data_IF_105280598683
#
_entry.id   IF_105280598683
#
_cell.length_a   1.000
_cell.length_b   1.000
_cell.length_c   1.000
_cell.angle_alpha   90.00
_cell.angle_beta   90.00
_cell.angle_gamma   90.00
#
_symmetry.space_group_name_H-M   'P 1'
#
loop_
_entity.id
_entity.type
_entity.pdbx_description
1 polymer ?
#
# COMPACT_ATOMS: atom_id res chain seq x y z
N UNK A 1 31.12 7.61 -54.87
CA UNK A 1 30.84 8.20 -53.27
C UNK A 1 29.38 8.65 -53.04
N UNK A 2 28.42 7.37 -52.56
CA UNK A 2 27.44 7.45 -52.28
C UNK A 2 26.98 8.06 -51.33
N UNK A 3 26.00 9.58 -52.28
CA UNK A 3 25.98 10.38 -50.95
C UNK A 3 24.77 10.23 -49.83
N UNK A 4 25.42 9.55 -48.86
CA UNK A 4 24.71 8.64 -47.74
C UNK A 4 24.25 9.91 -47.07
N UNK A 5 22.99 10.62 -47.08
CA UNK A 5 22.36 12.06 -46.26
C UNK A 5 22.19 11.26 -44.99
N UNK A 6 23.05 11.22 -43.68
CA UNK A 6 22.90 11.17 -42.57
C UNK A 6 21.23 11.63 -42.02
N UNK A 7 20.95 10.90 -41.45
CA UNK A 7 19.62 11.03 -41.02
C UNK A 7 19.57 11.93 -39.81
N UNK A 8 18.59 12.11 -39.39
CA UNK A 8 18.00 13.62 -38.06
C UNK A 8 18.65 11.95 -36.72
N UNK A 9 19.16 12.75 -36.05
CA UNK A 9 19.32 12.15 -34.45
C UNK A 9 18.19 12.01 -33.82
N UNK A 10 17.88 11.29 -32.94
CA UNK A 10 16.44 11.59 -32.04
C UNK A 10 16.34 12.73 -31.59
N UNK A 11 15.77 13.34 -30.36
CA UNK A 11 15.59 14.09 -29.21
C UNK A 11 16.31 13.37 -28.43
N UNK A 12 16.90 13.91 -27.29
CA UNK A 12 17.67 13.33 -26.19
C UNK A 12 16.26 12.94 -24.99
N UNK A 13 14.97 13.00 -25.02
CA UNK A 13 14.15 12.75 -24.65
C UNK A 13 13.05 11.74 -24.91
N UNK A 14 13.19 11.31 -26.44
CA UNK A 14 13.41 9.96 -27.35
C UNK A 14 14.23 9.80 -27.71
N UNK A 15 15.28 9.07 -27.23
CA UNK A 15 16.55 7.99 -26.96
C UNK A 15 16.35 6.97 -26.36
N UNK A 16 15.99 6.38 -26.36
CA UNK A 16 15.47 5.28 -25.70
C UNK A 16 17.17 4.53 -25.08
N UNK A 17 18.10 4.59 -26.18
CA UNK A 17 19.48 4.19 -25.50
C UNK A 17 19.71 4.79 -24.60
N UNK A 18 19.81 5.75 -24.65
CA UNK A 18 20.30 6.59 -23.54
C UNK A 18 19.75 6.71 -22.52
N UNK A 19 18.23 6.91 -22.60
CA UNK A 19 17.25 7.08 -21.30
C UNK A 19 17.00 5.44 -20.34
N UNK A 20 17.67 4.66 -21.06
CA UNK A 20 17.89 3.36 -20.51
C UNK A 20 19.02 2.99 -20.15
N UNK A 21 20.22 3.67 -20.40
CA UNK A 21 21.57 3.41 -20.08
C UNK A 21 21.69 3.80 -18.79
N UNK A 22 22.58 3.83 -17.76
CA UNK A 22 23.31 4.44 -16.64
C UNK A 22 23.17 5.53 -16.31
N UNK A 23 23.36 6.52 -17.61
CA UNK A 23 23.61 7.98 -17.50
C UNK A 23 22.00 8.59 -17.87
N UNK A 24 21.02 7.99 -18.37
CA UNK A 24 19.74 8.29 -18.02
C UNK A 24 19.31 8.01 -16.65
N UNK A 25 20.17 7.36 -15.52
CA UNK A 25 19.21 7.08 -14.04
C UNK A 25 18.46 8.30 -13.71
N UNK A 26 19.07 9.61 -13.91
CA UNK A 26 18.68 10.83 -13.04
C UNK A 26 17.10 11.24 -13.91
N UNK A 27 16.97 11.03 -14.85
CA UNK A 27 16.09 11.13 -15.48
C UNK A 27 14.92 10.65 -15.19
N UNK A 28 15.39 8.85 -15.03
CA UNK A 28 14.00 7.88 -14.85
C UNK A 28 13.63 8.19 -13.67
N UNK A 29 14.55 8.46 -12.71
CA UNK A 29 14.25 8.81 -10.74
C UNK A 29 13.20 10.37 -10.97
N UNK A 30 13.19 11.41 -12.04
CA UNK A 30 12.33 12.41 -11.93
C UNK A 30 11.08 12.12 -12.55
N UNK A 31 11.04 10.86 -13.55
CA UNK A 31 10.04 10.53 -14.24
C UNK A 31 9.46 9.97 -13.09
N UNK A 32 9.73 9.01 -12.65
CA UNK A 32 8.84 8.50 -11.47
C UNK A 32 8.39 8.95 -10.04
N UNK A 33 8.89 10.56 -10.53
CA UNK A 33 8.47 11.32 -9.03
C UNK A 33 7.37 12.22 -10.12
N UNK A 34 7.70 12.89 -11.16
CA UNK A 34 6.92 13.24 -11.90
C UNK A 34 5.69 13.54 -12.73
N UNK A 35 5.56 11.79 -12.93
CA UNK A 35 4.67 11.55 -13.47
C UNK A 35 3.60 10.99 -12.58
N UNK A 36 4.07 10.44 -11.60
CA UNK A 36 3.04 10.14 -10.21
C UNK A 36 2.12 11.59 -10.01
N UNK A 37 2.56 12.11 -9.63
CA UNK A 37 2.55 13.70 -9.05
C UNK A 37 1.46 14.40 -10.02
N UNK A 38 1.76 14.60 -11.42
CA UNK A 38 0.55 14.77 -12.60
C UNK A 38 -0.17 13.83 -12.74
N UNK A 39 -0.16 12.95 -12.61
CA UNK A 39 -1.56 11.85 -12.42
C UNK A 39 -2.42 12.39 -10.83
N UNK A 40 -1.81 11.99 -10.16
CA UNK A 40 -2.83 12.20 -8.44
C UNK A 40 -3.68 13.78 -8.88
N UNK A 41 -2.58 14.85 -9.78
CA UNK A 41 -3.19 16.05 -9.54
C UNK A 41 -4.79 16.26 -10.67
N UNK A 42 -3.98 15.38 -11.64
CA UNK A 42 -5.56 15.04 -12.80
C UNK A 42 -6.93 14.65 -12.08
N UNK A 43 -5.91 13.37 -11.67
CA UNK A 43 -7.37 12.51 -10.98
C UNK A 43 -8.07 13.48 -9.88
N UNK A 44 -6.85 14.67 -8.93
CA UNK A 44 -8.20 15.32 -7.90
C UNK A 44 -7.98 14.11 -6.74
N UNK A 45 -6.62 13.29 -6.83
CA UNK A 45 -6.17 12.97 -5.43
C UNK A 45 -5.64 13.97 -4.41
N UNK A 46 -6.53 14.02 -2.78
CA UNK A 46 -5.86 14.60 -2.20
C UNK A 46 -4.97 13.58 -1.08
N UNK A 47 -5.50 12.84 -0.84
CA UNK A 47 -4.65 12.08 0.68
C UNK A 47 -5.25 10.93 0.23
N UNK A 48 -4.51 9.36 0.75
CA UNK A 48 -4.73 8.26 0.85
C UNK A 48 -4.45 7.62 2.15
N UNK A 49 -5.13 6.42 2.06
CA UNK A 49 -5.11 5.48 2.91
C UNK A 49 -4.93 4.36 2.37
N UNK A 50 -3.38 3.90 3.02
CA UNK A 50 -2.49 2.96 2.63
C UNK A 50 -2.93 1.79 3.07
N UNK A 51 -3.35 0.20 2.45
CA UNK A 51 -3.37 -1.02 2.62
C UNK A 51 -1.90 -1.77 2.29
N UNK A 52 -1.79 -2.61 3.38
CA UNK A 52 -0.65 -3.67 2.96
C UNK A 52 -0.87 -5.01 3.67
N UNK A 53 -0.31 -6.02 3.21
CA UNK A 53 -0.52 -6.82 3.27
C UNK A 53 -0.35 -8.59 2.69
N UNK A 54 -0.08 -9.68 2.54
CA UNK A 54 0.14 -10.55 2.07
C UNK A 54 -0.26 -11.04 0.39
N UNK A 55 0.26 -10.71 -0.65
CA UNK A 55 -0.03 -11.31 -1.71
C UNK A 55 -0.40 -12.95 -1.92
N UNK A 56 -0.39 -13.40 -0.94
CA UNK A 56 -0.56 -15.24 -0.64
C UNK A 56 -1.85 -15.45 -0.03
N UNK A 57 -2.65 -14.04 0.49
CA UNK A 57 -3.88 -14.63 1.13
C UNK A 57 -5.14 -14.21 -0.37
N UNK A 58 -5.88 -15.45 -0.21
CA UNK A 58 -6.80 -15.41 -1.38
C UNK A 58 -8.12 -15.64 -0.13
N UNK A 59 -9.10 -15.16 -1.31
CA UNK A 59 -10.78 -15.37 -0.80
C UNK A 59 -11.01 -16.71 -0.65
N UNK A 60 -11.72 -16.21 0.49
CA UNK A 60 -12.60 -17.34 0.92
C UNK A 60 -13.00 -18.86 -0.28
N UNK A 61 -13.73 -18.18 -1.08
CA UNK A 61 -13.20 -19.25 -2.28
C UNK A 61 -12.57 -19.87 -3.22
N UNK A 62 -11.51 -18.74 -3.33
CA UNK A 62 -10.54 -19.75 -3.85
C UNK A 62 -9.88 -20.62 -2.81
N UNK A 63 -9.01 -19.88 -1.68
CA UNK A 63 -8.97 -20.81 -0.78
C UNK A 63 -9.87 -22.10 -0.70
N UNK A 64 -10.85 -22.44 -0.48
CA UNK A 64 -12.05 -23.60 -0.62
C UNK A 64 -11.83 -24.45 -1.67
N UNK A 65 -11.47 -23.85 -2.87
CA UNK A 65 -11.64 -24.27 -4.13
C UNK A 65 -10.09 -25.17 -4.07
N UNK A 66 -8.62 -24.14 -3.78
CA UNK A 66 -7.42 -25.13 -3.65
C UNK A 66 -7.62 -26.35 -2.54
N UNK A 67 -8.36 -25.76 -1.42
CA UNK A 67 -8.26 -27.10 -0.81
C UNK A 67 -8.89 -28.07 -0.88
N UNK A 68 -10.06 -27.98 -1.70
CA UNK A 68 -10.96 -29.47 -2.40
C UNK A 68 -9.63 -30.02 -3.68
N UNK A 69 -8.68 -29.27 -4.41
CA UNK A 69 -8.35 -29.92 -5.12
C UNK A 69 -7.22 -30.73 -4.59
N UNK A 70 -6.20 -30.14 -3.54
CA UNK A 70 -5.43 -30.96 -2.63
C UNK A 70 -5.71 -32.37 -2.09
N UNK A 71 -7.27 -32.12 -1.86
CA UNK A 71 -7.63 -33.25 -1.73
C UNK A 71 -8.17 -34.73 -2.53
N UNK A 72 -8.52 -33.83 -3.90
CA UNK A 72 -8.47 -34.67 -4.81
C UNK A 72 -7.57 -35.63 -5.56
N UNK A 73 -6.25 -34.58 -5.33
CA UNK A 73 -4.86 -34.89 -5.93
C UNK A 73 -4.16 -35.67 -5.29
N UNK A 74 -4.71 -36.28 -4.13
CA UNK A 74 -4.38 -37.34 -3.16
C UNK A 74 -3.22 -38.58 -3.43
N UNK A 75 -4.18 -39.14 -4.53
CA UNK A 75 -3.66 -40.10 -5.26
C UNK A 75 -2.55 -39.99 -5.98
N UNK A 76 -1.90 -38.93 -6.41
CA UNK A 76 -0.95 -38.56 -7.24
C UNK A 76 0.09 -37.97 -6.73
N UNK A 77 0.30 -38.00 -5.86
CA UNK A 77 1.41 -37.59 -5.01
C UNK A 77 2.05 -38.21 -3.82
N UNK A 78 3.40 -37.94 -3.33
CA UNK A 78 3.96 -39.05 -2.20
C UNK A 78 2.95 -38.41 -0.57
N UNK A 79 2.78 -39.48 0.26
CA UNK A 79 2.33 -39.08 1.65
C UNK A 79 2.80 -37.86 2.40
N UNK A 80 3.83 -37.70 2.31
CA UNK A 80 4.83 -36.47 3.09
C UNK A 80 4.56 -34.86 2.32
N UNK A 81 4.61 -35.43 0.65
CA UNK A 81 4.09 -33.81 0.09
C UNK A 81 2.50 -33.77 0.13
N UNK A 82 1.91 -34.45 0.16
CA UNK A 82 0.09 -34.51 0.51
C UNK A 82 0.14 -34.14 1.51
N UNK A 83 0.75 -34.39 2.99
CA UNK A 83 0.43 -34.12 4.63
C UNK A 83 0.92 -32.44 4.55
N UNK A 84 2.31 -32.12 3.38
CA UNK A 84 2.93 -30.86 3.68
C UNK A 84 1.37 -29.83 2.50
N UNK A 85 0.95 -30.35 1.75
CA UNK A 85 0.02 -29.50 0.64
C UNK A 85 -1.45 -29.55 1.43
N UNK A 86 -1.55 -30.31 2.20
CA UNK A 86 -2.92 -30.04 3.02
C UNK A 86 -2.79 -28.85 4.24
N UNK A 87 -1.66 -29.28 4.71
CA UNK A 87 -1.58 -28.30 5.78
C UNK A 87 -1.54 -26.29 5.63
N UNK A 88 -0.36 -26.50 4.31
CA UNK A 88 -0.86 -25.14 3.54
C UNK A 88 -1.73 -24.84 3.24
N UNK A 89 -3.15 -25.52 2.83
CA UNK A 89 -3.95 -25.08 2.26
C UNK A 89 -5.35 -24.96 3.41
N UNK A 90 -5.21 -25.76 4.27
CA UNK A 90 -6.26 -25.21 5.56
C UNK A 90 -5.52 -24.48 5.97
N UNK A 91 -4.44 -23.89 6.22
CA UNK A 91 -4.00 -22.64 7.06
C UNK A 91 -4.29 -21.50 5.79
N UNK A 92 -4.39 -21.61 4.66
CA UNK A 92 -4.38 -20.87 3.49
C UNK A 92 -6.18 -20.22 3.68
N UNK A 93 -6.94 -21.16 4.21
CA UNK A 93 -8.52 -20.99 4.34
C UNK A 93 -8.94 -20.48 6.07
N UNK A 94 -8.11 -20.38 6.63
CA UNK A 94 -7.74 -19.89 8.03
C UNK A 94 -7.45 -18.42 7.88
N UNK A 95 -6.50 -17.92 7.33
CA UNK A 95 -6.36 -16.98 6.59
C UNK A 95 -6.78 -15.77 5.39
N UNK A 96 -8.16 -16.77 4.77
CA UNK A 96 -9.21 -16.17 3.77
C UNK A 96 -9.50 -15.09 4.47
N UNK A 97 -9.87 -15.42 6.03
CA UNK A 97 -10.62 -14.13 6.48
C UNK A 97 -10.27 -13.19 6.79
N UNK A 98 -8.59 -12.80 6.29
CA UNK A 98 -7.56 -11.38 6.67
C UNK A 98 -8.07 -10.48 4.84
N UNK A 99 -8.55 -12.16 3.83
CA UNK A 99 -9.26 -10.89 2.54
C UNK A 99 -10.34 -10.25 2.72
N UNK A 100 -11.41 -10.91 2.92
CA UNK A 100 -12.89 -10.51 3.09
C UNK A 100 -12.94 -8.93 3.84
N UNK A 101 -11.67 -9.42 5.43
CA UNK A 101 -12.17 -7.99 6.59
C UNK A 101 -11.41 -6.95 5.47
N UNK A 102 -10.44 -7.15 4.82
CA UNK A 102 -9.71 -6.19 3.89
C UNK A 102 -10.82 -5.60 2.75
N UNK A 103 -11.21 -5.92 2.59
CA UNK A 103 -12.49 -5.77 1.42
C UNK A 103 -13.27 -4.91 2.21
N UNK A 104 -13.87 -5.43 3.23
CA UNK A 104 -15.03 -4.90 3.89
C UNK A 104 -14.14 -3.40 4.53
N UNK A 105 -13.18 -3.60 5.33
CA UNK A 105 -12.68 -2.15 5.63
C UNK A 105 -12.78 -1.43 4.28
N UNK A 106 -12.01 -1.79 3.72
CA UNK A 106 -11.36 -0.99 2.47
C UNK A 106 -13.00 -0.49 1.89
N UNK A 107 -13.87 -1.05 1.82
CA UNK A 107 -15.06 -0.27 1.18
C UNK A 107 -16.28 0.67 2.44
N UNK A 108 -15.93 0.20 3.75
CA UNK A 108 -16.16 1.06 4.96
C UNK A 108 -15.89 2.74 4.37
N UNK A 109 -14.64 2.54 4.59
CA UNK A 109 -13.78 3.86 4.56
C UNK A 109 -14.22 4.63 3.10
N UNK A 110 -14.28 3.61 1.52
CA UNK A 110 -14.78 4.75 0.77
C UNK A 110 -15.94 5.09 0.46
N UNK A 111 -16.87 4.11 1.22
CA UNK A 111 -18.79 4.79 1.46
C UNK A 111 -18.19 6.00 2.48
N UNK A 112 -17.19 5.88 3.49
CA UNK A 112 -17.11 7.59 4.49
C UNK A 112 -16.96 8.21 3.59
N UNK A 113 -15.56 8.39 2.87
CA UNK A 113 -14.87 8.82 2.80
C UNK A 113 -15.69 9.67 1.50
N UNK A 114 -16.37 9.05 0.70
CA UNK A 114 -17.15 9.62 -0.70
C UNK A 114 -18.01 11.06 -0.47
N UNK A 115 -18.30 10.75 1.22
CA UNK A 115 -19.81 11.72 1.72
C UNK A 115 -19.00 13.32 2.49
N UNK A 116 -17.12 12.90 2.18
CA UNK A 116 -16.58 14.18 2.86
C UNK A 116 -16.85 15.60 1.83
N UNK A 117 -17.40 16.55 2.17
CA UNK A 117 -17.71 17.79 1.30
C UNK A 117 -16.14 17.88 0.82
N UNK A 118 -15.69 17.78 -0.37
CA UNK A 118 -13.90 18.26 -0.43
C UNK A 118 -14.26 18.38 -2.01
N UNK A 119 -13.12 19.00 -2.53
CA UNK A 119 -13.34 19.62 -4.44
C UNK A 119 -12.60 18.41 -4.66
N UNK A 120 -11.48 17.59 -3.73
CA UNK A 120 -10.65 16.40 -3.75
C UNK A 120 -11.07 15.43 -3.85
N UNK A 121 -10.80 14.02 -4.11
CA UNK A 121 -10.79 12.63 -3.56
C UNK A 121 -10.05 12.72 -2.11
N UNK A 122 -10.84 12.29 -1.20
CA UNK A 122 -9.87 12.26 0.12
C UNK A 122 -10.21 10.57 0.33
N UNK A 123 -8.88 10.10 1.23
CA UNK A 123 -8.57 9.11 1.93
C UNK A 123 -8.82 7.93 0.82
N UNK A 124 -8.17 8.11 -0.11
CA UNK A 124 -8.20 6.81 -1.57
C UNK A 124 -7.64 5.83 -1.07
N UNK A 125 -8.18 4.73 -1.48
CA UNK A 125 -7.37 3.70 -0.76
C UNK A 125 -6.70 3.14 -1.79
N UNK A 126 -5.71 2.79 -1.29
CA UNK A 126 -3.64 2.77 -2.22
C UNK A 126 -3.44 1.44 -1.93
N UNK A 127 -2.88 0.86 -2.48
CA UNK A 127 -2.58 -0.43 -2.30
C UNK A 127 -0.73 -0.63 -3.42
N UNK A 128 -0.05 -1.55 -3.17
CA UNK A 128 0.73 -2.25 -3.88
C UNK A 128 0.45 -2.82 -4.99
N UNK A 129 -1.00 -2.69 -5.78
CA UNK A 129 -1.52 -3.32 -6.96
C UNK A 129 -1.48 -4.83 -6.78
N UNK A 130 -0.70 -5.45 -6.69
CA UNK A 130 -0.35 -6.88 -6.47
C UNK A 130 -2.22 -8.06 -6.15
N UNK A 131 -2.13 -8.82 -6.14
CA UNK A 131 -3.07 -9.75 -5.58
C UNK A 131 -3.20 -9.83 -4.21
N UNK A 132 -3.94 -10.91 -3.69
CA UNK A 132 -3.99 -11.03 -2.37
C UNK A 132 -5.07 -10.04 -1.51
N UNK A 133 -4.09 -9.52 -0.39
CA UNK A 133 -4.59 -8.24 0.53
C UNK A 133 -5.03 -7.09 -0.40
N UNK A 134 -3.94 -6.98 -0.83
CA UNK A 134 -4.29 -5.99 -2.15
C UNK A 134 -4.77 -5.41 -2.65
N UNK A 135 -5.32 -7.13 -3.52
CA UNK A 135 -6.91 -6.73 -4.37
C UNK A 135 -7.69 -6.54 -3.66
N UNK A 136 -8.14 -7.07 -2.32
CA UNK A 136 -9.16 -7.61 -1.61
C UNK A 136 -9.65 -5.86 -1.25
N UNK A 137 -8.64 -4.73 -1.34
CA UNK A 137 -8.80 -4.05 -0.68
C UNK A 137 -9.12 -3.01 -1.25
N UNK A 138 -8.40 -2.92 -2.91
CA UNK A 138 -8.88 -2.38 -4.39
C UNK A 138 -10.59 -2.76 -4.91
N UNK A 139 -10.67 -4.28 -4.20
CA UNK A 139 -12.00 -4.57 -4.56
C UNK A 139 -13.24 -4.16 -3.91
N UNK A 140 -12.80 -3.61 -2.61
CA UNK A 140 -13.63 -3.37 -1.46
C UNK A 140 -14.39 -1.78 -1.87
N UNK A 141 -12.72 -1.43 -2.13
CA UNK A 141 -13.28 -0.05 -2.54
C UNK A 141 -13.67 0.76 -3.78
N UNK A 142 -13.32 -0.20 -4.97
CA UNK A 142 -14.21 -0.90 -6.04
C UNK A 142 -16.22 -0.50 -5.98
N UNK A 143 -16.13 -1.58 -5.37
CA UNK A 143 -17.38 -1.81 -4.91
C UNK A 143 -18.36 -0.83 -4.27
N UNK A 144 -17.57 0.09 -3.97
CA UNK A 144 -18.33 1.09 -2.78
C UNK A 144 -18.20 2.02 -4.19
N UNK A 145 -17.95 2.30 -5.48
CA UNK A 145 -17.99 2.96 -6.40
C UNK A 145 -16.58 4.38 -6.27
N UNK A 146 -15.96 3.73 -5.25
CA UNK A 146 -14.51 4.90 -5.43
C UNK A 146 -13.57 4.40 -6.16
N UNK A 147 -12.25 5.22 -6.42
CA UNK A 147 -11.22 5.51 -6.99
C UNK A 147 -10.33 5.07 -6.41
N UNK A 148 -9.50 3.72 -6.82
CA UNK A 148 -8.27 3.07 -6.14
C UNK A 148 -7.03 3.37 -6.97
N UNK A 149 -6.36 3.00 -5.88
CA UNK A 149 -4.61 3.25 -6.44
C UNK A 149 -3.93 2.16 -6.21
N UNK A 150 -3.17 1.97 -7.27
CA UNK A 150 -2.03 0.92 -7.39
C UNK A 150 -0.43 1.11 -7.91
N UNK A 151 -0.14 0.94 -6.69
CA UNK A 151 1.52 1.32 -7.27
C UNK A 151 2.35 -0.20 -7.17
N UNK A 152 2.60 -0.37 -8.22
CA UNK A 152 3.19 -1.54 -8.45
C UNK A 152 4.50 -1.77 -8.74
N UNK A 153 5.27 -2.43 -8.46
CA UNK A 153 6.84 -2.48 -8.82
C UNK A 153 7.24 -3.70 -9.63
N UNK A 154 8.18 -3.27 -10.79
CA UNK A 154 8.67 -3.81 -12.10
C UNK A 154 9.67 -4.90 -10.98
N UNK A 155 9.32 -6.22 -11.51
CA UNK A 155 9.82 -7.15 -11.14
C UNK A 155 10.45 -8.52 -11.65
N UNK A 156 11.41 -9.52 -11.43
CA UNK A 156 12.21 -9.55 -12.38
C UNK A 156 11.07 -11.41 -12.85
N UNK A 157 10.10 -11.34 -12.10
CA UNK A 157 9.05 -12.46 -12.42
C UNK A 157 7.47 -11.88 -12.38
N UNK A 158 6.54 -12.11 -13.70
CA UNK A 158 5.70 -11.86 -14.13
C UNK A 158 5.12 -11.35 -12.69
N UNK A 159 4.48 -10.40 -12.72
CA UNK A 159 3.10 -9.54 -11.43
C UNK A 159 2.17 -8.54 -12.15
N UNK A 160 0.60 -9.03 -12.90
CA UNK A 160 0.37 -8.29 -13.11
C UNK A 160 -1.05 -7.71 -12.39
N UNK A 161 -0.85 -6.18 -12.20
CA UNK A 161 -2.00 -5.48 -11.44
C UNK A 161 -3.11 -6.23 -11.59
N UNK A 162 -3.95 -5.93 -10.03
CA UNK A 162 -5.30 -6.43 -10.16
C UNK A 162 -5.74 -5.42 -10.92
N UNK A 163 -7.28 -6.06 -10.99
CA UNK A 163 -8.45 -5.70 -11.93
C UNK A 163 -9.37 -4.47 -11.76
N UNK A 164 -8.96 -4.40 -10.22
CA UNK A 164 -10.10 -3.51 -9.34
C UNK A 164 -9.48 -1.94 -9.37
N UNK A 165 -7.79 -1.53 -9.76
CA UNK A 165 -7.83 -0.51 -9.69
C UNK A 165 -8.06 0.28 -10.68
N UNK A 166 -7.98 1.34 -10.43
CA UNK A 166 -8.47 2.95 -11.12
C UNK A 166 -7.59 2.71 -12.17
N UNK A 167 -7.87 2.39 -13.68
CA UNK A 167 -6.66 2.63 -14.59
C UNK A 167 -6.23 3.99 -14.79
N UNK A 168 -6.60 4.85 -14.48
CA UNK A 168 -5.95 6.16 -14.57
C UNK A 168 -4.89 6.17 -13.24
N UNK A 169 -5.25 5.59 -12.94
CA UNK A 169 -4.01 5.21 -10.88
C UNK A 169 -3.57 4.16 -10.36
N UNK A 170 -3.41 3.18 -12.03
CA UNK A 170 -2.45 1.92 -12.50
C UNK A 170 -0.95 2.50 -12.77
N UNK A 171 0.36 2.67 -11.38
CA UNK A 171 1.43 3.07 -11.53
C UNK A 171 2.29 1.75 -11.46
N UNK A 172 3.40 1.99 -11.95
CA UNK A 172 4.77 1.02 -11.94
C UNK A 172 5.80 1.65 -11.83
N UNK A 173 6.51 1.47 -11.17
CA UNK A 173 7.79 1.98 -10.17
C UNK A 173 8.77 0.85 -10.51
N UNK A 174 10.38 0.98 -10.98
CA UNK A 174 11.53 0.47 -11.33
C UNK A 174 12.10 0.65 -9.93
N UNK A 175 12.21 1.53 -9.56
CA UNK A 175 13.05 2.05 -8.82
C UNK A 175 12.34 1.96 -6.69
N UNK A 176 12.47 0.82 -5.95
CA UNK A 176 11.43 0.53 -4.24
C UNK A 176 12.11 1.45 -3.82
N UNK A 177 12.74 2.58 -3.59
CA UNK A 177 12.47 3.75 -2.88
C UNK A 177 11.70 4.87 -3.33
N UNK A 178 11.89 5.18 -4.84
CA UNK A 178 10.57 6.14 -5.50
C UNK A 178 9.12 5.39 -5.20
N UNK A 179 8.60 4.12 -4.94
CA UNK A 179 7.19 3.51 -5.00
C UNK A 179 7.48 3.71 -3.19
N UNK A 180 7.99 3.59 -2.11
CA UNK A 180 8.02 4.09 -1.15
C UNK A 180 7.69 5.25 -0.50
N UNK A 181 8.40 6.16 -1.38
CA UNK A 181 8.45 7.68 -1.21
C UNK A 181 6.69 7.87 -1.74
N UNK A 182 6.10 7.23 -2.55
CA UNK A 182 4.38 8.07 -2.91
C UNK A 182 3.40 7.20 -1.69
N UNK A 183 4.35 6.07 -0.94
CA UNK A 183 3.25 5.66 -0.15
C UNK A 183 3.42 6.01 1.09
N UNK A 184 4.06 7.26 1.69
CA UNK A 184 4.21 7.75 2.58
C UNK A 184 3.50 9.03 2.09
N UNK A 185 3.94 9.77 0.96
CA UNK A 185 4.00 11.09 0.57
C UNK A 185 2.20 11.56 0.72
N UNK A 186 1.07 10.89 0.41
CA UNK A 186 -0.12 11.36 0.67
C UNK A 186 -0.60 10.16 1.50
N UNK A 187 -0.21 9.32 2.50
CA UNK A 187 -0.97 8.93 3.42
C UNK A 187 -1.23 9.27 4.23
N UNK A 188 -2.23 9.38 4.66
CA UNK A 188 -3.07 9.97 5.88
C UNK A 188 -3.58 8.83 7.16
N UNK A 189 -3.39 7.35 6.77
CA UNK A 189 -3.59 6.57 7.42
C UNK A 189 -3.00 5.36 6.82
N UNK A 190 -2.75 4.15 7.69
CA UNK A 190 -1.72 2.65 7.10
C UNK A 190 -2.68 1.94 7.65
N UNK A 191 -2.93 0.63 7.06
CA UNK A 191 -3.28 -0.36 7.31
C UNK A 191 -3.17 -1.94 7.40
N UNK A 192 -2.51 -2.29 7.95
CA UNK A 192 -1.09 -3.86 7.85
C UNK A 192 -1.80 -5.14 8.06
N UNK A 193 -2.40 -5.83 7.15
CA UNK A 193 -2.91 -7.03 7.45
C UNK A 193 -1.79 -7.78 7.50
N UNK A 194 -1.76 -9.09 7.79
CA UNK A 194 -0.76 -9.96 8.10
C UNK A 194 -0.31 -10.48 6.29
N UNK A 195 0.87 -10.25 6.51
CA UNK A 195 2.29 -10.16 5.61
C UNK A 195 3.46 -10.61 6.13
N UNK A 196 4.58 -10.53 5.03
CA UNK A 196 5.79 -11.58 5.10
C UNK A 196 7.35 -9.57 5.01
N UNK A 197 7.89 -10.33 4.53
CA UNK A 197 8.87 -9.14 4.70
C UNK A 197 8.73 -7.71 4.05
N UNK A 198 8.17 -8.05 2.61
CA UNK A 198 7.79 -6.50 2.37
C UNK A 198 6.81 -5.42 2.91
N UNK A 199 5.44 -6.43 3.74
CA UNK A 199 4.69 -5.71 4.73
C UNK A 199 5.70 -5.39 5.73
N UNK A 200 6.45 -6.03 6.19
CA UNK A 200 7.04 -5.22 7.43
C UNK A 200 8.28 -4.63 7.59
N UNK A 201 8.60 -4.25 6.28
CA UNK A 201 9.21 -3.57 5.95
C UNK A 201 8.49 -1.65 5.48
N UNK A 202 7.82 -1.90 5.14
CA UNK A 202 7.10 -0.85 4.75
C UNK A 202 6.07 -0.13 6.18
N UNK A 203 5.79 -1.50 6.75
CA UNK A 203 5.48 -1.31 8.02
C UNK A 203 6.59 -0.45 9.21
N UNK A 204 7.55 -1.01 9.44
CA UNK A 204 8.97 -0.13 9.87
C UNK A 204 9.46 1.19 9.47
N UNK A 205 9.21 1.46 8.37
CA UNK A 205 9.62 2.36 7.60
C UNK A 205 8.80 3.58 7.90
N UNK A 206 7.27 3.49 7.99
CA UNK A 206 6.41 4.29 8.16
C UNK A 206 5.97 4.53 9.69
N UNK A 207 6.32 3.31 10.53
CA UNK A 207 6.57 3.54 11.83
C UNK A 207 7.64 4.26 12.80
N UNK A 208 9.25 3.83 12.18
CA UNK A 208 10.18 4.90 12.30
C UNK A 208 9.91 6.27 11.84
N UNK A 209 9.56 6.71 10.89
CA UNK A 209 8.94 8.03 10.13
C UNK A 209 7.89 8.72 11.44
N UNK A 210 7.32 7.92 11.77
CA UNK A 210 6.09 8.60 12.41
C UNK A 210 6.59 8.65 13.76
N UNK A 211 7.81 7.86 14.71
CA UNK A 211 8.49 7.77 15.82
C UNK A 211 9.37 9.18 16.07
N UNK A 212 10.03 9.36 14.80
CA UNK A 212 11.31 10.38 14.50
C UNK A 212 10.79 11.31 14.10
N UNK A 213 9.00 11.31 14.15
CA UNK A 213 8.33 12.70 13.46
C UNK A 213 9.19 13.53 12.17
N UNK A 214 9.69 12.33 11.62
CA UNK A 214 9.83 13.17 10.37
C UNK A 214 8.78 12.87 9.30
N UNK A 215 7.65 12.46 9.36
CA UNK A 215 6.52 12.98 9.02
C UNK A 215 6.14 14.45 9.43
N UNK A 216 5.97 15.12 8.81
CA UNK A 216 4.71 16.51 8.69
C UNK A 216 3.31 16.06 9.08
N UNK A 217 3.25 14.95 9.27
CA UNK A 217 1.86 15.18 9.10
C UNK A 217 1.77 13.93 10.41
N UNK A 218 0.18 13.55 11.07
CA UNK A 218 0.04 12.59 12.03
C UNK A 218 -0.47 11.20 10.89
N UNK A 219 -0.23 10.44 11.02
CA UNK A 219 -0.04 8.97 10.13
C UNK A 219 -1.47 7.96 11.08
N UNK A 220 -2.63 7.86 10.93
CA UNK A 220 -3.13 6.66 12.07
C UNK A 220 -2.65 5.10 11.71
N UNK A 221 -2.50 4.61 12.69
CA UNK A 221 -2.07 3.25 11.84
C UNK A 221 -2.82 2.10 12.57
N UNK A 222 -3.17 1.18 11.83
CA UNK A 222 -4.26 0.20 12.29
C UNK A 222 -2.70 -1.33 11.63
N UNK A 223 -2.71 -1.83 13.02
CA UNK A 223 -2.47 -3.48 12.63
C UNK A 223 -2.93 -3.84 13.06
N UNK A 224 -4.06 -4.89 11.98
CA UNK A 224 -4.76 -5.99 11.72
C UNK A 224 -4.83 -7.45 11.96
N UNK A 225 -5.21 -7.99 13.24
CA UNK A 225 -4.82 -9.50 13.01
C UNK A 225 -4.14 -9.98 14.30
N UNK A 226 -4.46 -9.23 15.54
CA UNK A 226 -3.55 -9.27 16.81
C UNK A 226 -3.28 -10.83 17.06
N UNK A 227 -3.93 -11.60 16.79
CA UNK A 227 -3.69 -13.28 16.56
C UNK A 227 -2.14 -13.67 16.10
N UNK A 228 -1.93 -13.21 14.73
CA UNK A 228 -0.94 -13.19 13.83
C UNK A 228 0.19 -12.19 14.27
N UNK A 229 0.02 -11.20 14.05
CA UNK A 229 1.11 -10.20 15.04
C UNK A 229 1.89 -10.52 16.22
N UNK A 230 1.55 -10.89 17.04
CA UNK A 230 1.85 -11.23 18.57
C UNK A 230 2.88 -12.31 18.22
N UNK A 231 1.94 -13.30 17.64
CA UNK A 231 3.39 -14.30 16.96
C UNK A 231 4.66 -13.96 16.62
N UNK A 232 4.63 -13.31 15.54
CA UNK A 232 5.62 -12.63 14.69
C UNK A 232 6.09 -11.62 15.23
N UNK A 233 6.01 -10.38 15.91
CA UNK A 233 6.53 -9.55 16.29
C UNK A 233 6.41 -9.58 18.02
N UNK A 234 7.89 -9.36 18.84
CA UNK A 234 7.05 -9.24 20.40
C UNK A 234 7.78 -7.45 20.79
N UNK A 235 7.09 -6.52 20.77
CA UNK A 235 7.17 -5.42 20.96
C UNK A 235 7.55 -5.05 22.16
N UNK A 236 6.71 -5.44 23.33
CA UNK A 236 6.90 -5.64 24.20
C UNK A 236 8.86 -5.75 24.71
N UNK A 237 9.46 -6.89 24.45
CA UNK A 237 10.78 -7.51 23.94
C UNK A 237 11.54 -5.90 23.98
N UNK A 238 10.86 -5.09 22.67
CA UNK A 238 11.66 -3.95 22.42
C UNK A 238 11.80 -2.97 22.93
N UNK A 239 10.48 -3.00 23.81
CA UNK A 239 10.82 -2.24 25.19
C UNK A 239 11.29 -2.64 26.51
N UNK A 240 11.08 -3.82 27.01
CA UNK A 240 12.65 -4.37 27.75
C UNK A 240 13.62 -4.34 27.48
N UNK A 241 14.12 -4.42 26.44
CA UNK A 241 15.84 -3.62 25.80
C UNK A 241 16.40 -2.78 25.95
N UNK A 242 15.00 -1.62 25.92
CA UNK A 242 15.04 -0.35 25.84
C UNK A 242 15.76 -0.14 24.51
N UNK A 243 15.08 -0.47 23.25
CA UNK A 243 15.15 -0.41 21.69
C UNK A 243 14.25 0.44 21.38
N UNK A 244 12.90 0.61 22.11
CA UNK A 244 11.96 1.62 22.02
C UNK A 244 11.35 2.22 23.32
N UNK A 245 10.33 3.52 23.59
CA UNK A 245 9.87 3.32 24.51
C UNK A 245 8.65 2.67 24.34
N UNK A 246 7.95 2.87 26.01
CA UNK A 246 6.74 2.39 25.82
C UNK A 246 5.79 3.02 25.16
N UNK A 247 6.18 4.45 25.35
CA UNK A 247 4.89 5.38 24.73
C UNK A 247 5.06 5.14 22.96
N UNK A 248 6.05 4.06 22.44
CA UNK A 248 6.17 4.35 20.68
C UNK A 248 4.90 3.34 20.58
N UNK A 249 4.81 2.26 21.46
CA UNK A 249 3.68 1.27 21.53
C UNK A 249 1.60 2.22 21.10
N UNK A 250 1.60 3.56 21.05
CA UNK A 250 1.06 3.83 20.68
C UNK A 250 1.17 4.71 19.82
N UNK A 251 1.86 4.68 19.15
CA UNK A 251 1.71 4.96 17.33
C UNK A 251 0.94 3.98 16.82
N UNK A 252 0.82 2.45 17.13
CA UNK A 252 -0.58 1.81 16.44
C UNK A 252 -1.57 1.23 17.14
N UNK A 253 -2.54 0.85 16.80
CA UNK A 253 -3.76 0.57 17.32
C UNK A 253 -3.99 -0.93 16.59
N UNK A 254 -3.86 -2.30 17.97
CA UNK A 254 -4.42 -3.43 17.26
C UNK A 254 -5.74 -3.35 17.00
N UNK A 255 -6.25 -4.40 15.98
CA UNK A 255 -7.36 -4.64 16.11
C UNK A 255 -7.49 -5.56 14.76
N UNK A 256 -8.90 -6.29 15.06
CA UNK A 256 -9.46 -7.92 14.69
C UNK A 256 -10.94 -7.57 14.06
N UNK A 257 -11.61 -6.31 14.10
CA UNK A 257 -12.75 -6.05 13.45
C UNK A 257 -12.82 -5.07 12.39
N UNK A 258 -12.70 -5.41 11.04
CA UNK A 258 -13.20 -4.52 10.19
C UNK A 258 -13.92 -2.83 10.59
N UNK A 259 -14.94 -3.20 11.34
CA UNK A 259 -16.23 -2.01 11.72
C UNK A 259 -15.10 -1.44 13.05
N UNK A 260 -14.49 -2.26 14.24
CA UNK A 260 -13.68 -1.42 14.91
C UNK A 260 -12.58 -0.48 14.20
N UNK A 261 -11.76 -1.41 13.30
CA UNK A 261 -10.44 -0.78 12.22
C UNK A 261 -11.22 0.76 12.10
N UNK A 262 -12.37 0.66 11.21
CA UNK A 262 -13.26 1.90 10.55
C UNK A 262 -12.92 2.84 11.34
N UNK A 263 -13.96 2.55 12.72
CA UNK A 263 -13.99 3.81 13.47
C UNK A 263 -13.02 4.49 14.05
N UNK A 264 -11.75 3.50 14.17
CA UNK A 264 -10.64 4.06 14.78
C UNK A 264 -9.77 4.84 13.73
N UNK A 265 -10.10 4.70 12.41
CA UNK A 265 -9.40 5.15 10.83
C UNK A 265 -10.32 6.48 11.15
N UNK A 266 -11.42 6.71 11.24
CA UNK A 266 -12.53 7.90 10.96
C UNK A 266 -12.36 8.71 11.91
N UNK A 267 -12.08 8.57 13.09
CA UNK A 267 -11.90 9.14 14.33
C UNK A 267 -10.67 10.18 14.07
N UNK A 268 -9.46 9.35 14.04
CA UNK A 268 -8.47 9.65 13.57
C UNK A 268 -8.24 10.56 12.40
N UNK A 269 -8.58 10.57 11.49
CA UNK A 269 -8.73 11.19 10.25
C UNK A 269 -9.49 12.19 9.66
N UNK A 270 -10.21 12.40 10.85
CA UNK A 270 -11.57 13.59 11.17
C UNK A 270 -10.74 14.28 12.10
N UNK A 271 -10.02 13.97 13.03
CA UNK A 271 -9.78 14.23 13.98
C UNK A 271 -8.46 15.46 13.41
N UNK A 272 -7.42 14.59 12.78
CA UNK A 272 -5.72 14.96 12.04
C UNK A 272 -6.30 15.64 10.67
N UNK A 273 -6.66 14.98 10.42
CA UNK A 273 -7.29 15.80 8.52
C UNK A 273 -8.41 16.94 7.85
N UNK A 274 -9.46 16.48 8.51
CA UNK A 274 -10.96 17.29 8.24
C UNK A 274 -11.22 18.46 9.40
N UNK A 275 -10.73 18.40 10.29
CA UNK A 275 -10.69 19.68 11.36
C UNK A 275 -10.06 20.54 11.08
N UNK A 276 -10.28 21.68 11.54
CA UNK A 276 -9.91 23.48 11.15
C UNK A 276 -7.97 22.97 11.29
N UNK A 277 -7.58 23.61 10.67
CA UNK A 277 -5.77 23.39 10.46
C UNK A 277 -5.44 23.98 11.91
N UNK A 278 -4.99 23.47 12.80
CA UNK A 278 -4.28 24.35 13.90
C UNK A 278 -3.43 25.15 13.24
N UNK A 279 -2.83 26.62 13.61
CA UNK A 279 -1.82 27.63 13.46
C UNK A 279 -0.69 26.94 13.67
N UNK A 280 0.57 26.41 12.70
CA UNK A 280 1.67 25.98 12.99
C UNK A 280 2.35 26.63 14.36
N UNK A 281 2.45 25.91 15.23
CA UNK A 281 3.49 26.56 16.44
C UNK A 281 4.57 26.99 15.65
N UNK A 282 4.86 28.17 16.03
CA UNK A 282 6.37 28.47 15.78
C UNK A 282 7.33 27.86 16.06
N UNK A 283 8.40 27.29 15.06
CA UNK A 283 9.09 26.41 15.03
C UNK A 283 8.64 25.17 14.37
N UNK A 284 7.90 24.95 14.05
CA UNK A 284 7.82 23.96 12.88
C UNK A 284 8.21 24.64 11.53
N UNK A 285 9.37 23.50 11.62
CA UNK A 285 10.04 24.12 9.92
C UNK A 285 9.28 23.65 8.94
N UNK A 286 8.93 25.08 8.00
CA UNK A 286 7.88 25.13 6.81
C UNK A 286 8.01 24.02 6.01
N UNK A 287 6.64 23.48 6.07
CA UNK A 287 6.73 22.25 5.16
C UNK A 287 6.93 22.82 3.89
N UNK A 288 8.06 22.45 2.84
CA UNK A 288 7.87 22.77 1.71
C UNK A 288 7.18 22.80 0.99
N UNK A 289 6.70 24.00 -0.07
CA UNK A 289 5.56 24.21 -0.44
C UNK A 289 5.24 22.93 -1.87
N UNK A 290 6.31 22.29 -2.00
CA UNK A 290 6.36 21.37 -2.74
C UNK A 290 5.31 20.38 -2.26
N UNK A 291 5.04 20.32 -0.85
CA UNK A 291 3.92 19.51 -0.42
C UNK A 291 2.41 19.86 -0.23
N UNK A 292 2.33 20.97 -0.55
CA UNK A 292 0.87 21.72 -1.13
C UNK A 292 0.94 21.90 -2.41
N UNK A 293 0.21 20.55 -3.07
CA UNK A 293 -0.36 20.36 -4.34
C UNK A 293 -1.29 21.77 -4.59
N UNK A 294 -0.48 23.10 -5.25
CA UNK A 294 -0.90 23.60 -5.69
C UNK A 294 -2.27 23.90 -6.70
N UNK A 295 -3.54 24.97 -6.48
CA UNK A 295 -4.51 24.96 -6.94
C UNK A 295 -4.60 24.51 -8.35
#
# INVERSE_FOLDING_TARGET
>A
MTDQKLKSAPLAYENDQFLNSPDGRILRLLSEYSEPLSRFRREQIQDTVVFFGSARIHSHNDANSRLTEVRGNAAQVSPTQQSEDMKRAEAAVDMARYYEDARRLARLLTEWSSQIPAKRHRFVVTTGGGPGIMEAANLGAHEAGGKTIGLNINLPFEQFPNPYITPSLNFEFHYFFMRKFWFAYLAKALVIFPGGFGTLDEFFEILTLAQTEKLAKKIVIVMYGSAYWKKIINFEALVDAGMISASDLNLFKMSDSPEESFEFLKQGLTKYHLGPQQPKRNGDAAVPEIAKTRP
#
